data_IF_521737925473
#
_entry.id   IF_521737925473
#
_cell.length_a   1.000
_cell.length_b   1.000
_cell.length_c   1.000
_cell.angle_alpha   90.00
_cell.angle_beta   90.00
_cell.angle_gamma   90.00
#
_symmetry.space_group_name_H-M   'P 1'
#
loop_
_entity.id
_entity.type
_entity.pdbx_description
1 polymer ?
#
# COMPACT_ATOMS: atom_id res chain seq x y z
N UNK A 1 15.31 -22.75 23.79
CA UNK A 1 14.07 -22.81 22.42
C UNK A 1 12.90 -22.55 22.98
N UNK A 2 12.36 -21.66 22.53
CA UNK A 2 11.40 -20.23 22.85
C UNK A 2 10.73 -20.48 22.20
N UNK A 3 9.46 -21.57 21.59
CA UNK A 3 8.56 -21.22 20.18
C UNK A 3 7.40 -21.12 21.12
N UNK A 4 7.24 -19.21 21.22
CA UNK A 4 6.32 -18.31 21.31
C UNK A 4 6.59 -17.17 20.60
N UNK A 5 5.56 -17.28 19.64
CA UNK A 5 5.07 -16.15 18.61
C UNK A 5 4.38 -17.18 17.56
N UNK A 6 3.73 -17.81 17.70
CA UNK A 6 2.80 -17.92 16.91
C UNK A 6 1.87 -16.71 17.06
N UNK A 7 1.59 -16.12 15.96
CA UNK A 7 1.06 -14.96 15.55
C UNK A 7 -0.11 -15.39 15.53
N UNK A 8 -1.13 -14.84 16.46
CA UNK A 8 -2.74 -15.40 16.07
C UNK A 8 -3.36 -14.68 14.80
N UNK A 9 -3.48 -15.57 13.75
CA UNK A 9 -3.99 -15.04 12.53
C UNK A 9 -5.31 -15.02 12.61
N UNK A 10 -5.51 -13.67 12.82
CA UNK A 10 -7.18 -13.70 12.77
C UNK A 10 -8.18 -13.43 11.64
N UNK A 11 -8.99 -14.25 11.62
CA UNK A 11 -10.01 -14.45 10.79
C UNK A 11 -10.64 -13.50 9.62
N UNK A 12 -10.74 -13.57 8.74
CA UNK A 12 -11.36 -12.15 8.09
C UNK A 12 -12.92 -11.42 9.07
N UNK A 13 -13.45 -12.28 9.65
CA UNK A 13 -14.70 -12.50 10.62
C UNK A 13 -13.86 -11.51 11.29
N UNK A 14 -12.95 -12.28 12.13
CA UNK A 14 -12.34 -10.94 13.76
C UNK A 14 -12.16 -9.42 13.30
N UNK A 15 -11.87 -9.23 11.86
CA UNK A 15 -11.42 -7.97 11.41
C UNK A 15 -12.89 -7.24 11.00
N UNK A 16 -13.83 -8.26 10.64
CA UNK A 16 -15.26 -7.31 10.54
C UNK A 16 -15.69 -7.18 12.33
N UNK A 17 -15.12 -7.61 13.17
CA UNK A 17 -15.59 -6.87 14.06
C UNK A 17 -14.98 -5.50 14.66
N UNK A 18 -14.05 -5.29 13.82
CA UNK A 18 -13.24 -3.86 13.91
C UNK A 18 -13.87 -2.89 13.58
N UNK A 19 -15.28 -2.81 13.95
CA UNK A 19 -16.24 -2.19 13.26
C UNK A 19 -15.91 -0.78 13.30
N UNK A 20 -15.56 -0.34 15.19
CA UNK A 20 -14.86 0.92 14.95
C UNK A 20 -13.60 0.93 16.13
N UNK A 21 -12.45 1.20 15.73
CA UNK A 21 -11.42 1.48 16.57
C UNK A 21 -10.29 0.98 15.94
N UNK A 22 -9.24 1.30 16.71
CA UNK A 22 -7.78 1.26 16.16
C UNK A 22 -7.15 -0.23 16.52
N UNK A 23 -6.47 -1.27 15.50
CA UNK A 23 -5.95 -2.51 16.25
C UNK A 23 -4.84 -2.31 16.14
N UNK A 24 -3.33 -3.03 16.25
CA UNK A 24 -1.82 -2.94 16.33
C UNK A 24 -2.15 -4.44 16.52
N UNK A 25 -0.69 -4.83 15.91
CA UNK A 25 0.36 -5.87 15.70
C UNK A 25 1.44 -5.74 15.50
N UNK A 26 1.96 -6.04 15.88
CA UNK A 26 3.67 -6.54 15.92
C UNK A 26 3.79 -7.14 14.12
N UNK A 27 4.25 -6.02 13.05
CA UNK A 27 4.98 -6.72 11.89
C UNK A 27 5.90 -7.76 12.12
N UNK A 28 6.20 -9.23 11.43
CA UNK A 28 6.79 -10.04 11.33
C UNK A 28 8.11 -9.67 10.20
N UNK A 29 7.89 -8.82 9.74
CA UNK A 29 9.11 -8.22 8.47
C UNK A 29 9.56 -7.11 9.29
N UNK A 30 10.77 -6.61 9.29
CA UNK A 30 11.89 -5.65 8.86
C UNK A 30 11.14 -4.69 8.02
N UNK A 31 10.92 -3.07 8.78
CA UNK A 31 10.92 -2.02 7.76
C UNK A 31 11.90 -1.19 7.63
N UNK A 32 12.16 -0.19 7.29
CA UNK A 32 13.26 0.63 6.55
C UNK A 32 12.65 1.52 6.19
N UNK A 33 12.54 3.03 5.97
CA UNK A 33 11.94 4.09 5.64
C UNK A 33 13.11 5.06 5.11
N UNK A 34 13.38 5.77 4.25
CA UNK A 34 14.26 6.73 3.54
C UNK A 34 13.92 8.02 3.46
N UNK A 35 14.54 9.03 3.34
CA UNK A 35 14.62 10.48 3.61
C UNK A 35 15.19 11.17 3.18
N UNK A 36 15.39 11.94 2.30
CA UNK A 36 16.74 12.91 1.62
C UNK A 36 18.07 12.31 1.39
N UNK A 37 17.80 10.55 0.75
CA UNK A 37 19.03 10.03 0.71
C UNK A 37 19.25 8.94 1.93
N UNK A 38 19.12 9.08 2.88
CA UNK A 38 19.35 9.07 4.39
C UNK A 38 18.56 8.14 5.18
N UNK A 39 19.17 6.84 6.09
CA UNK A 39 18.22 5.84 6.49
C UNK A 39 17.81 6.85 7.85
N UNK A 40 15.98 6.53 7.50
CA UNK A 40 15.45 7.51 8.58
C UNK A 40 14.58 6.69 9.60
N UNK A 41 14.62 5.64 9.67
CA UNK A 41 14.32 4.14 10.12
C UNK A 41 14.40 3.13 9.81
N UNK A 42 14.74 2.16 10.97
CA UNK A 42 15.20 0.77 10.53
C UNK A 42 14.59 -0.39 11.83
N UNK A 43 13.43 -1.41 11.62
CA UNK A 43 13.09 -1.75 13.09
C UNK A 43 12.08 -3.12 12.52
N UNK A 44 13.03 -3.73 13.19
CA UNK A 44 12.23 -5.36 13.26
C UNK A 44 11.05 -5.34 14.27
N UNK A 45 10.68 -4.14 14.97
CA UNK A 45 9.56 -3.87 15.92
C UNK A 45 8.36 -3.18 15.77
N UNK A 46 8.46 -3.18 14.27
CA UNK A 46 7.26 -2.29 13.64
C UNK A 46 5.48 -2.72 14.05
N UNK A 47 4.93 -1.52 14.76
CA UNK A 47 3.48 -2.13 14.83
C UNK A 47 3.05 -1.84 13.21
N UNK A 48 2.02 -2.69 13.00
CA UNK A 48 1.41 -2.61 12.15
C UNK A 48 -0.50 -2.19 12.33
N UNK A 49 -0.57 -0.88 12.33
CA UNK A 49 -1.45 0.21 12.95
C UNK A 49 -3.11 0.39 12.02
N UNK A 50 -3.92 -0.47 12.22
CA UNK A 50 -5.30 -0.66 11.45
C UNK A 50 -6.52 -0.42 12.05
N UNK A 51 -6.77 0.86 10.99
CA UNK A 51 -8.05 1.73 11.16
C UNK A 51 -9.10 1.45 10.21
N UNK A 52 -10.14 1.37 10.58
CA UNK A 52 -11.41 0.98 9.73
C UNK A 52 -11.36 1.49 8.18
N UNK A 53 -11.59 0.86 7.10
CA UNK A 53 -11.68 1.35 5.78
C UNK A 53 -10.31 2.57 5.44
N UNK A 54 -9.12 1.73 5.62
CA UNK A 54 -8.06 2.17 5.83
C UNK A 54 -7.28 1.62 5.55
N UNK A 55 -6.17 1.65 4.58
CA UNK A 55 -4.39 1.21 4.57
C UNK A 55 -4.11 0.84 6.07
N UNK A 56 -3.42 0.08 6.50
CA UNK A 56 -2.47 -0.07 7.50
C UNK A 56 -1.30 0.91 7.46
N UNK A 57 -0.97 1.67 8.63
CA UNK A 57 0.60 2.27 9.12
C UNK A 57 1.39 1.92 9.65
N UNK A 58 2.45 2.03 8.98
CA UNK A 58 3.86 1.72 10.12
C UNK A 58 3.91 2.37 11.13
N UNK A 59 4.64 1.68 12.25
CA UNK A 59 4.60 2.91 13.66
C UNK A 59 5.94 1.91 13.82
N UNK A 60 6.91 2.93 14.38
CA UNK A 60 8.57 3.00 14.64
C UNK A 60 8.49 3.22 15.92
N UNK A 61 9.08 1.85 16.72
CA UNK A 61 10.09 2.49 17.94
C UNK A 61 10.69 4.22 18.16
N UNK A 62 10.77 4.43 18.93
CA UNK A 62 11.29 5.85 18.47
C UNK A 62 13.03 5.61 18.88
N UNK A 63 13.04 4.41 19.43
CA UNK A 63 14.45 4.09 19.56
C UNK A 63 15.20 3.58 18.00
N UNK A 64 14.80 3.31 17.39
CA UNK A 64 15.17 2.69 16.02
C UNK A 64 14.96 3.94 14.80
N UNK A 65 14.44 4.72 15.18
CA UNK A 65 14.65 6.60 14.37
C UNK A 65 15.60 6.76 14.45
N UNK A 66 16.41 7.65 13.46
CA UNK A 66 16.96 8.74 13.22
C UNK A 66 16.25 10.49 13.98
N UNK A 67 16.59 10.11 15.18
CA UNK A 67 15.73 11.14 15.26
C UNK A 67 16.60 12.74 15.49
N UNK A 68 17.78 12.64 14.76
CA UNK A 68 18.35 13.79 14.05
C UNK A 68 18.01 14.31 12.79
N UNK A 69 17.24 13.64 11.91
CA UNK A 69 16.70 14.22 11.11
C UNK A 69 15.22 14.87 11.17
N UNK A 70 14.84 15.32 12.51
CA UNK A 70 13.55 15.20 12.54
C UNK A 70 13.50 16.44 13.82
N UNK A 71 12.82 17.35 13.47
CA UNK A 71 12.51 18.35 14.43
C UNK A 71 11.15 18.45 14.87
N UNK A 72 10.88 18.77 16.41
CA UNK A 72 9.20 18.70 16.62
C UNK A 72 8.84 20.17 16.14
N UNK A 73 7.65 19.73 15.91
CA UNK A 73 6.67 21.00 15.80
C UNK A 73 6.18 22.09 16.91
N UNK A 74 5.76 23.05 17.33
CA UNK A 74 5.44 23.28 18.49
C UNK A 74 3.75 23.03 18.02
N UNK A 75 2.93 22.09 19.61
CA UNK A 75 1.77 21.34 19.25
C UNK A 75 0.58 22.55 19.11
N UNK A 76 -0.02 22.30 18.26
CA UNK A 76 -1.47 22.73 18.64
C UNK A 76 -2.22 22.31 19.82
N UNK A 77 -2.76 23.30 19.92
CA UNK A 77 -3.56 23.02 21.52
C UNK A 77 -4.78 21.80 20.98
N UNK A 78 -5.24 22.18 19.99
CA UNK A 78 -6.70 21.41 19.61
C UNK A 78 -6.51 19.52 19.39
N UNK A 79 -5.85 19.09 19.51
CA UNK A 79 -5.53 17.85 19.44
C UNK A 79 -5.99 16.92 21.35
N UNK A 80 -7.13 16.63 20.89
CA UNK A 80 -7.49 15.60 22.65
C UNK A 80 -6.56 14.56 22.55
N UNK A 81 -5.80 14.23 21.82
CA UNK A 81 -4.57 12.87 21.87
C UNK A 81 -3.54 13.55 21.76
N UNK A 82 -3.08 14.40 22.48
CA UNK A 82 -1.56 15.30 22.36
C UNK A 82 -0.84 14.74 21.22
N UNK A 83 -1.36 15.17 19.97
CA UNK A 83 -0.59 14.29 19.11
C UNK A 83 0.69 15.27 18.84
N UNK A 84 2.36 14.53 18.51
CA UNK A 84 3.30 15.50 18.10
C UNK A 84 3.34 15.70 17.07
N UNK A 85 3.57 16.09 16.14
CA UNK A 85 3.75 16.51 14.65
C UNK A 85 4.99 16.83 14.50
N UNK A 86 6.00 16.33 13.50
CA UNK A 86 7.32 16.32 13.55
C UNK A 86 7.59 17.16 11.98
N UNK A 87 8.71 17.97 11.59
CA UNK A 87 8.91 18.57 10.47
C UNK A 87 10.50 17.33 10.46
N UNK A 88 10.94 17.94 9.18
CA UNK A 88 12.27 17.79 8.59
C UNK A 88 13.44 18.13 9.52
N UNK A 89 14.78 17.89 9.63
CA UNK A 89 15.38 18.55 9.93
C UNK A 89 16.93 18.25 9.34
N UNK A 90 16.62 18.86 8.24
CA UNK A 90 18.07 18.50 6.32
C UNK A 90 18.00 19.53 6.36
N UNK A 91 19.31 19.29 5.61
CA UNK A 91 20.14 20.62 4.67
C UNK A 91 19.25 20.61 3.36
N UNK A 92 19.36 19.47 3.05
CA UNK A 92 18.91 19.00 1.12
C UNK A 92 17.46 19.11 0.96
N UNK A 93 16.67 18.57 2.44
CA UNK A 93 15.16 18.50 2.08
C UNK A 93 14.12 19.19 3.00
N UNK A 94 13.34 19.63 2.87
CA UNK A 94 12.73 20.37 4.33
C UNK A 94 11.21 19.76 3.73
N UNK A 95 10.49 19.42 4.79
CA UNK A 95 9.16 18.80 4.87
C UNK A 95 8.58 19.28 6.40
N UNK A 96 7.19 20.06 6.07
CA UNK A 96 6.59 20.36 7.55
C UNK A 96 5.83 19.38 8.05
N UNK A 97 5.52 18.24 7.53
CA UNK A 97 4.43 17.27 7.61
C UNK A 97 5.52 15.94 7.21
N UNK A 98 6.65 15.51 8.33
CA UNK A 98 7.48 13.84 7.87
C UNK A 98 6.92 13.00 8.83
N UNK A 99 6.29 13.17 10.27
CA UNK A 99 5.97 12.59 10.70
C UNK A 99 4.62 12.64 12.29
N UNK A 100 4.56 11.95 12.54
CA UNK A 100 3.49 12.25 14.09
C UNK A 100 3.93 11.09 15.02
N UNK A 101 3.45 11.36 16.30
CA UNK A 101 3.58 10.71 17.48
C UNK A 101 2.20 10.89 18.38
N UNK A 102 2.45 10.16 19.30
CA UNK A 102 1.39 10.95 20.59
C UNK A 102 1.87 10.91 21.82
N UNK A 103 1.82 11.98 22.63
CA UNK A 103 2.56 12.15 23.72
C UNK A 103 2.03 11.25 24.82
N UNK A 104 0.92 10.85 24.99
CA UNK A 104 0.32 10.05 26.04
C UNK A 104 -0.80 9.31 25.45
N UNK A 105 -0.93 8.42 24.36
CA UNK A 105 -1.82 7.44 23.88
C UNK A 105 -2.42 6.65 25.09
N UNK A 106 -3.83 6.75 25.00
CA UNK A 106 -5.01 5.73 25.86
C UNK A 106 -5.29 5.03 24.68
N UNK A 107 -6.34 4.05 25.62
CA UNK A 107 -7.01 3.01 25.40
C UNK A 107 -6.53 2.31 24.42
N UNK A 108 -7.33 2.16 23.34
CA UNK A 108 -6.79 1.17 22.00
C UNK A 108 -5.13 2.01 21.52
N UNK A 109 -5.10 3.26 21.73
CA UNK A 109 -3.73 3.80 21.42
C UNK A 109 -2.97 3.56 22.31
N UNK A 110 -3.33 2.98 23.38
CA UNK A 110 -1.48 2.77 24.46
C UNK A 110 -0.63 1.89 23.58
N UNK A 111 -0.65 1.06 22.87
CA UNK A 111 0.45 0.57 22.44
C UNK A 111 1.64 1.35 21.51
N UNK A 112 0.90 2.55 20.85
CA UNK A 112 1.58 3.26 20.39
C UNK A 112 2.27 4.52 21.06
N UNK A 113 2.15 4.24 23.10
CA UNK A 113 3.35 4.63 23.34
C UNK A 113 5.06 4.49 22.83
N UNK A 114 5.82 5.51 23.09
CA UNK A 114 7.49 5.51 22.30
C UNK A 114 7.06 5.43 21.07
N UNK A 115 6.14 5.52 20.09
CA UNK A 115 6.44 4.83 18.77
C UNK A 115 6.05 6.73 17.75
N UNK A 116 6.40 6.86 16.65
CA UNK A 116 6.57 7.16 15.26
C UNK A 116 5.87 6.87 14.64
N UNK A 117 5.27 7.61 13.68
CA UNK A 117 5.02 7.14 12.25
C UNK A 117 5.01 8.09 11.54
N UNK A 118 5.17 8.02 9.79
CA UNK A 118 5.97 8.56 8.96
C UNK A 118 4.63 8.65 7.93
N UNK A 119 4.40 10.65 7.44
CA UNK A 119 3.52 10.29 6.24
C UNK A 119 4.18 9.73 5.32
N UNK A 120 2.97 8.96 4.64
CA UNK A 120 3.74 7.75 3.21
C UNK A 120 4.71 8.83 2.25
N UNK A 121 3.65 9.84 1.55
CA UNK A 121 4.25 10.35 0.58
C UNK A 121 5.23 11.39 1.07
N UNK A 122 5.52 11.63 2.46
CA UNK A 122 6.81 12.47 2.61
C UNK A 122 8.04 12.23 2.69
N UNK A 123 8.18 10.33 2.94
CA UNK A 123 9.23 9.16 2.60
C UNK A 123 9.97 9.19 1.55
N UNK A 124 10.92 8.87 0.75
CA UNK A 124 11.30 9.12 -0.58
C UNK A 124 11.03 7.06 -0.68
N UNK A 125 11.93 6.25 0.17
CA UNK A 125 11.26 5.08 -0.11
C UNK A 125 11.68 4.15 1.27
N UNK A 126 10.30 3.32 0.79
CA UNK A 126 10.16 2.00 1.90
C UNK A 126 10.43 1.01 1.53
N UNK A 127 10.45 -0.05 2.77
CA UNK A 127 11.60 -1.56 2.60
C UNK A 127 10.34 -2.31 3.16
N UNK A 128 9.98 -3.60 2.92
CA UNK A 128 9.68 -4.76 3.68
C UNK A 128 11.00 -5.70 3.51
N UNK A 129 11.90 -5.85 4.14
CA UNK A 129 12.96 -6.76 4.29
C UNK A 129 14.12 -6.11 2.93
N UNK A 130 14.04 -6.60 1.76
CA UNK A 130 14.93 -5.94 0.72
C UNK A 130 13.93 -5.53 -0.62
N UNK A 131 12.44 -5.68 -0.25
CA UNK A 131 11.63 -5.26 -1.23
C UNK A 131 11.17 -4.03 -1.10
N UNK A 132 11.34 -3.02 -1.87
CA UNK A 132 10.07 -1.76 -2.12
C UNK A 132 9.03 -2.04 -1.78
N UNK A 133 8.20 -0.95 -0.95
CA UNK A 133 7.10 -1.25 -0.44
C UNK A 133 6.00 -0.03 -1.48
N UNK A 134 5.34 0.06 -2.12
CA UNK A 134 4.45 1.32 -2.87
C UNK A 134 3.25 1.80 -2.54
N UNK A 135 2.93 2.94 -2.51
CA UNK A 135 1.83 3.21 -1.94
C UNK A 135 1.14 3.13 -0.95
N UNK A 136 1.21 2.35 -0.27
CA UNK A 136 0.67 2.06 1.29
C UNK A 136 1.52 0.63 2.08
N UNK A 137 1.52 0.22 3.56
CA UNK A 137 2.07 -0.78 3.86
C UNK A 137 1.05 -2.32 2.93
N UNK A 138 1.78 -3.14 3.10
CA UNK A 138 1.34 -4.00 2.81
C UNK A 138 0.04 -4.78 4.04
N UNK A 139 -1.18 -4.73 3.94
CA UNK A 139 -1.75 -5.98 4.77
C UNK A 139 -1.79 -6.88 4.69
N UNK A 140 -1.16 -7.80 5.87
CA UNK A 140 -1.08 -9.40 5.83
C UNK A 140 -2.59 -10.08 5.48
N UNK A 141 -3.45 -9.32 5.47
CA UNK A 141 -4.74 -9.89 5.37
C UNK A 141 -5.51 -9.88 4.38
N UNK A 142 -4.89 -8.99 3.29
CA UNK A 142 -5.08 -8.64 1.40
C UNK A 142 -4.39 -9.92 0.84
N UNK A 143 -5.88 -10.57 0.13
CA UNK A 143 -5.35 -11.97 -0.32
C UNK A 143 -5.81 -11.39 -1.89
N UNK A 144 -5.06 -12.09 -2.56
CA UNK A 144 -4.35 -11.85 -4.09
C UNK A 144 -4.25 -13.54 -4.76
N UNK A 145 -5.20 -13.90 -5.30
CA UNK A 145 -5.51 -15.02 -6.48
C UNK A 145 -5.76 -15.17 -7.64
N UNK A 146 -5.26 -15.92 -8.32
CA UNK A 146 -5.12 -15.91 -9.58
C UNK A 146 -5.73 -17.25 -9.79
N UNK A 147 -6.72 -17.68 -10.79
CA UNK A 147 -7.08 -18.88 -11.78
C UNK A 147 -7.26 -18.64 -12.83
N UNK A 148 -6.96 -19.82 -13.62
CA UNK A 148 -7.36 -19.84 -15.01
C UNK A 148 -8.68 -20.58 -14.53
N UNK A 149 -9.37 -20.54 -16.23
CA UNK A 149 -10.76 -20.18 -16.21
C UNK A 149 -11.03 -20.68 -17.83
N UNK A 150 -11.98 -21.50 -18.00
CA UNK A 150 -12.77 -21.57 -19.29
C UNK A 150 -14.33 -20.33 -19.54
N UNK A 151 -14.25 -19.89 -19.00
CA UNK A 151 -15.54 -18.59 -19.19
C UNK A 151 -15.31 -18.14 -20.20
N UNK A 152 -16.16 -18.33 -21.69
CA UNK A 152 -16.10 -17.13 -22.73
C UNK A 152 -16.00 -15.68 -21.92
N UNK A 153 -15.02 -14.86 -22.31
CA UNK A 153 -15.17 -13.56 -21.87
C UNK A 153 -15.22 -12.90 -23.20
N UNK A 154 -15.93 -11.86 -23.59
CA UNK A 154 -15.78 -10.78 -24.56
C UNK A 154 -15.65 -9.20 -24.25
N UNK A 155 -14.71 -8.57 -24.66
CA UNK A 155 -14.62 -7.10 -23.97
C UNK A 155 -15.41 -6.17 -25.30
N UNK A 156 -15.97 -5.49 -25.12
CA UNK A 156 -16.84 -5.14 -26.43
C UNK A 156 -17.18 -3.48 -26.03
N UNK A 157 -16.28 -2.13 -27.34
CA UNK A 157 -15.85 -0.54 -26.55
C UNK A 157 -16.79 -0.01 -27.95
N UNK A 158 -17.82 0.47 -27.73
CA UNK A 158 -18.66 1.24 -29.07
C UNK A 158 -19.10 0.54 -30.10
N UNK A 159 -18.92 -0.71 -29.48
CA UNK A 159 -19.88 -1.98 -30.50
C UNK A 159 -18.66 -2.20 -31.19
N UNK A 160 -17.72 -2.40 -31.24
CA UNK A 160 -16.13 -3.12 -31.80
C UNK A 160 -15.75 -3.97 -30.35
N UNK A 161 -15.44 -5.15 -30.84
CA UNK A 161 -14.72 -6.76 -30.24
C UNK A 161 -13.46 -6.04 -29.87
N UNK A 162 -12.99 -5.39 -28.62
CA UNK A 162 -11.30 -5.54 -28.51
C UNK A 162 -10.56 -6.45 -27.97
N UNK A 163 -11.57 -7.48 -27.48
CA UNK A 163 -10.36 -8.92 -26.62
C UNK A 163 -12.05 -9.68 -26.60
N UNK A 164 -11.34 -10.90 -26.57
CA UNK A 164 -11.78 -12.45 -26.39
C UNK A 164 -11.43 -13.54 -26.53
N UNK A 165 -11.96 -14.48 -25.47
CA UNK A 165 -11.11 -15.59 -24.71
C UNK A 165 -12.20 -16.73 -24.25
N UNK A 166 -11.80 -17.73 -24.12
CA UNK A 166 -11.99 -18.68 -23.55
C UNK A 166 -11.25 -19.28 -22.66
N UNK A 167 -10.40 -18.83 -22.11
CA UNK A 167 -9.09 -19.01 -21.06
C UNK A 167 -8.37 -17.53 -20.08
N UNK A 168 -9.44 -17.10 -19.53
CA UNK A 168 -8.44 -15.69 -19.10
C UNK A 168 -8.37 -16.29 -17.90
N UNK A 169 -7.57 -15.41 -17.00
CA UNK A 169 -7.40 -15.72 -15.81
C UNK A 169 -8.04 -14.54 -14.76
N UNK A 170 -9.12 -15.29 -13.70
CA UNK A 170 -9.60 -14.20 -12.98
C UNK A 170 -9.04 -14.02 -12.25
N UNK A 171 -8.83 -12.80 -11.58
CA UNK A 171 -8.10 -12.27 -10.18
C UNK A 171 -9.36 -11.95 -9.01
N UNK A 172 -9.00 -12.83 -7.98
CA UNK A 172 -9.95 -12.43 -6.64
C UNK A 172 -8.93 -11.51 -5.45
N UNK A 173 -9.76 -10.38 -5.46
CA UNK A 173 -8.75 -10.13 -4.72
C UNK A 173 -9.31 -9.20 -3.13
N UNK A 174 -9.21 -9.28 -2.09
CA UNK A 174 -9.91 -8.91 -1.00
C UNK A 174 -10.74 -7.91 -0.65
N UNK A 175 -12.07 -7.67 -1.03
CA UNK A 175 -12.71 -6.56 -0.44
C UNK A 175 -12.97 -5.74 -2.27
N UNK A 176 -12.25 -6.45 -3.29
CA UNK A 176 -12.75 -5.98 -4.67
C UNK A 176 -13.73 -7.31 -5.33
N UNK A 177 -14.10 -6.68 -6.81
CA UNK A 177 -14.74 -7.14 -7.53
C UNK A 177 -13.66 -7.73 -8.22
N UNK A 178 -14.09 -9.33 -8.74
CA UNK A 178 -13.76 -10.03 -9.41
C UNK A 178 -12.83 -9.55 -10.91
N UNK A 179 -11.46 -9.51 -11.14
CA UNK A 179 -10.96 -8.82 -12.05
C UNK A 179 -10.57 -10.23 -13.28
N UNK A 180 -10.76 -9.97 -14.88
CA UNK A 180 -10.87 -10.51 -15.77
C UNK A 180 -9.54 -10.43 -16.45
N UNK A 181 -8.45 -10.91 -16.62
CA UNK A 181 -6.98 -10.90 -17.29
C UNK A 181 -6.70 -11.61 -18.24
N UNK A 182 -7.25 -10.77 -19.97
CA UNK A 182 -7.05 -11.56 -21.28
C UNK A 182 -6.30 -12.00 -21.48
N UNK A 183 -5.06 -13.22 -21.97
CA UNK A 183 -4.14 -13.19 -22.29
C UNK A 183 -4.04 -12.18 -23.83
N UNK A 184 -2.66 -11.70 -24.09
CA UNK A 184 -2.38 -10.34 -25.08
C UNK A 184 -2.95 -11.31 -26.29
N UNK A 185 -2.79 -12.51 -26.47
CA UNK A 185 -3.25 -12.83 -28.06
C UNK A 185 -4.32 -13.07 -28.21
N UNK A 186 -5.32 -12.96 -27.10
CA UNK A 186 -6.64 -13.25 -27.40
C UNK A 186 -7.30 -11.14 -27.26
N UNK A 187 -5.87 -10.36 -27.45
CA UNK A 187 -6.53 -9.21 -27.42
C UNK A 187 -6.05 -8.71 -28.46
N UNK A 188 -7.06 -7.33 -29.48
CA UNK A 188 -6.52 -6.88 -30.83
C UNK A 188 -5.59 -5.47 -30.19
N UNK A 189 -4.44 -6.01 -30.21
CA UNK A 189 -3.30 -5.04 -29.97
C UNK A 189 -2.75 -4.01 -30.90
N UNK A 190 -3.46 -4.47 -31.85
CA UNK A 190 -3.38 -3.44 -33.51
C UNK A 190 -4.28 -2.02 -32.29
N UNK A 191 -4.97 -2.44 -31.91
CA UNK A 191 -5.82 -1.05 -31.53
C UNK A 191 -5.20 -0.64 -30.43
N UNK A 192 -4.67 -0.51 -29.52
CA UNK A 192 -3.90 -0.55 -28.76
C UNK A 192 -2.63 0.07 -28.87
N UNK A 193 -1.99 1.59 -27.99
CA UNK A 193 -0.93 1.96 -28.07
C UNK A 193 -0.58 2.71 -26.20
N UNK A 194 0.66 1.78 -26.42
CA UNK A 194 1.28 2.16 -25.23
C UNK A 194 1.37 3.43 -24.88
N UNK A 195 1.38 3.73 -23.80
CA UNK A 195 1.49 4.98 -23.18
C UNK A 195 3.08 5.18 -21.72
N UNK A 196 3.52 6.06 -21.49
CA UNK A 196 4.10 6.39 -20.75
C UNK A 196 3.76 6.01 -18.71
N UNK A 197 2.48 5.83 -19.17
CA UNK A 197 1.49 5.92 -17.57
C UNK A 197 1.83 4.41 -16.62
N UNK A 198 2.70 4.56 -15.60
CA UNK A 198 2.89 3.61 -14.73
C UNK A 198 1.96 3.70 -13.27
N UNK A 199 1.63 3.15 -13.02
CA UNK A 199 0.93 2.66 -11.67
C UNK A 199 1.71 1.38 -10.84
N UNK A 200 1.21 1.91 -9.15
CA UNK A 200 2.28 0.73 -8.38
C UNK A 200 0.57 -0.12 -7.52
N UNK A 201 0.59 -1.11 -6.92
CA UNK A 201 0.35 -2.22 -6.26
C UNK A 201 1.07 -2.40 -5.84
N UNK A 202 0.92 -2.61 -4.11
CA UNK A 202 1.93 -2.90 -3.12
C UNK A 202 1.40 -4.84 -3.08
N UNK A 203 1.10 -5.34 -3.91
CA UNK A 203 0.29 -6.56 -3.56
C UNK A 203 0.97 -7.39 -5.52
N UNK A 204 0.45 -6.92 -6.33
CA UNK A 204 0.43 -7.07 -7.70
C UNK A 204 2.03 -6.75 -8.56
N UNK A 205 2.77 -5.43 -7.77
CA UNK A 205 3.35 -4.92 -8.66
C UNK A 205 3.57 -3.15 -9.66
N UNK A 206 4.23 -3.23 -10.58
CA UNK A 206 3.95 -2.56 -10.98
C UNK A 206 2.89 -2.39 -12.36
N UNK A 207 1.85 -1.69 -12.62
CA UNK A 207 0.57 -1.37 -14.00
C UNK A 207 1.42 -1.05 -15.31
N UNK A 208 1.53 -1.29 -16.25
CA UNK A 208 1.97 -0.69 -17.67
C UNK A 208 0.24 -0.32 -18.24
N UNK A 209 0.65 0.58 -19.03
CA UNK A 209 -0.99 1.11 -19.58
C UNK A 209 -0.56 0.97 -21.38
N UNK A 210 -2.04 1.17 -21.64
CA UNK A 210 -2.76 1.55 -22.85
C UNK A 210 -3.56 2.34 -23.32
N UNK A 211 -3.57 3.23 -24.07
CA UNK A 211 -4.68 3.76 -24.82
C UNK A 211 -5.20 3.06 -26.08
N UNK A 212 -6.76 3.08 -26.00
CA UNK A 212 -7.35 2.65 -26.65
C UNK A 212 -7.99 3.49 -28.24
N UNK A 213 -7.35 3.17 -29.22
CA UNK A 213 -7.85 3.81 -30.39
C UNK A 213 -8.96 3.04 -31.48
N UNK A 214 -10.43 3.86 -31.32
CA UNK A 214 -11.34 3.24 -31.96
C UNK A 214 -11.52 4.19 -32.59
N UNK A 215 -11.49 4.26 -34.43
CA UNK A 215 -11.77 4.89 -34.98
C UNK A 215 -10.82 6.36 -35.32
N UNK A 216 -12.01 7.55 -34.82
CA UNK A 216 -11.51 8.95 -34.48
C UNK A 216 -11.49 9.31 -32.85
N UNK A 217 -11.87 8.00 -32.11
CA UNK A 217 -11.66 8.35 -31.04
C UNK A 217 -10.73 7.61 -30.02
N UNK A 218 -10.02 8.18 -29.39
CA UNK A 218 -8.71 7.45 -28.12
C UNK A 218 -9.41 7.97 -26.70
N UNK A 219 -9.74 6.58 -26.07
CA UNK A 219 -9.61 6.19 -24.84
C UNK A 219 -8.47 6.05 -24.13
N UNK A 220 -7.72 7.25 -23.72
CA UNK A 220 -6.24 7.12 -22.88
C UNK A 220 -6.19 6.47 -21.46
N UNK A 221 -5.18 5.73 -21.22
CA UNK A 221 -4.74 5.10 -20.62
C UNK A 221 -6.07 3.92 -20.35
N UNK A 222 -7.13 3.39 -21.22
CA UNK A 222 -7.57 2.66 -20.74
C UNK A 222 -7.64 1.05 -20.69
N UNK A 223 -6.36 0.43 -21.01
CA UNK A 223 -6.34 -0.76 -21.12
C UNK A 223 -4.83 -1.03 -19.76
N UNK A 224 -4.69 -2.06 -19.06
CA UNK A 224 -3.65 -1.80 -18.59
C UNK A 224 -2.93 -3.50 -18.04
N UNK A 225 -2.23 -3.59 -17.56
CA UNK A 225 -1.70 -5.35 -17.30
C UNK A 225 -0.47 -5.03 -16.84
N UNK A 226 -0.08 -5.90 -15.87
CA UNK A 226 0.94 -6.52 -15.11
C UNK A 226 1.75 -7.07 -15.72
N UNK A 227 3.28 -7.00 -16.14
CA UNK A 227 3.90 -7.74 -16.96
C UNK A 227 5.02 -8.66 -16.43
N UNK A 228 5.13 -8.65 -14.96
CA UNK A 228 5.57 -8.81 -13.89
C UNK A 228 5.15 -8.92 -12.32
N UNK A 229 3.76 -9.14 -12.55
CA UNK A 229 2.96 -9.98 -10.89
C UNK A 229 3.86 -10.49 -9.91
#
# INVERSE_FOLDING_TARGET
MNTQALTQVHSAAERARLKDGVHTEVSPRRVRAYFANQLLADSQKVLLVFETKRPPVYWFPIEDVNMELLARKESSPEAATGTVRWRSHTESRTTDNLAWSYEKPSGDLAPLQDHIAFYWNAVDAWYEEDEEVFVHPRDPYSRVDTVHSSRHVRVEVDGQVIAETNRPVLLYETGLPTRYYIPKLDVRMNLLHATDTVTHCPYKGAASYWSLQLSDKTYKDFVWGYPRP
#
